data_IF_886175837139
#
_entry.id   IF_886175837139
#
_cell.length_a   1.000
_cell.length_b   1.000
_cell.length_c   1.000
_cell.angle_alpha   90.00
_cell.angle_beta   90.00
_cell.angle_gamma   90.00
#
_symmetry.space_group_name_H-M   'P 1'
#
loop_
_entity.id
_entity.type
_entity.pdbx_description
1 polymer ?
#
# COMPACT_ATOMS: atom_id res chain seq x y z
N UNK A 1 10.23 9.19 9.70
CA UNK A 1 11.10 9.45 10.01
C UNK A 1 11.30 10.96 10.04
N UNK A 2 11.17 11.85 8.59
CA UNK A 2 11.14 12.95 8.55
C UNK A 2 10.44 14.27 9.55
N UNK A 3 9.30 13.49 9.44
CA UNK A 3 8.16 14.66 10.78
C UNK A 3 8.92 14.44 12.00
N UNK A 4 9.18 13.40 12.36
CA UNK A 4 9.89 13.17 13.75
C UNK A 4 10.92 14.04 14.06
N UNK A 5 11.93 14.54 13.18
CA UNK A 5 12.89 15.69 12.88
C UNK A 5 12.09 16.81 13.05
N UNK A 6 10.94 17.07 12.13
CA UNK A 6 10.25 18.25 12.24
C UNK A 6 9.58 19.02 13.06
N UNK A 7 9.56 17.58 14.25
CA UNK A 7 8.62 18.35 15.32
C UNK A 7 9.79 19.15 16.55
N UNK A 8 10.78 18.89 16.10
CA UNK A 8 11.88 18.87 16.83
C UNK A 8 12.75 20.27 16.47
N UNK A 9 12.10 21.13 15.35
CA UNK A 9 13.08 22.23 14.52
C UNK A 9 12.12 23.42 14.84
N UNK A 10 12.54 24.64 15.14
CA UNK A 10 11.50 25.64 15.02
C UNK A 10 10.91 25.98 13.45
N UNK A 11 9.66 26.16 13.95
CA UNK A 11 9.23 26.90 12.10
C UNK A 11 9.58 27.50 11.71
N UNK A 12 10.56 28.20 11.87
CA UNK A 12 11.47 29.46 11.06
C UNK A 12 12.77 29.39 10.65
N UNK A 13 12.61 28.12 10.53
CA UNK A 13 13.94 27.64 9.66
C UNK A 13 14.21 27.64 8.24
N UNK A 14 15.06 27.64 7.90
CA UNK A 14 15.49 27.29 6.20
C UNK A 14 15.54 25.51 6.34
N UNK A 15 15.53 24.96 7.55
CA UNK A 15 15.84 23.26 7.41
C UNK A 15 14.24 22.73 7.78
N UNK A 16 13.47 23.17 8.29
CA UNK A 16 11.79 23.22 8.34
C UNK A 16 11.10 22.85 6.68
N UNK A 17 11.32 24.29 6.35
CA UNK A 17 10.79 24.33 4.67
C UNK A 17 11.78 22.94 3.88
N UNK A 18 12.77 23.05 3.82
CA UNK A 18 13.67 21.88 3.28
C UNK A 18 13.06 19.97 3.48
N UNK A 19 12.85 20.25 5.12
CA UNK A 19 12.06 19.52 5.21
C UNK A 19 10.50 18.54 5.35
N UNK A 20 10.00 20.21 5.00
CA UNK A 20 8.41 19.82 4.34
C UNK A 20 8.83 19.44 2.87
N UNK A 21 9.39 20.21 1.90
CA UNK A 21 9.56 19.80 0.55
C UNK A 21 9.58 18.51 0.62
N UNK A 22 11.15 17.81 0.98
CA UNK A 22 10.89 16.94 0.82
C UNK A 22 10.10 15.34 1.54
N UNK A 23 9.15 15.76 2.39
CA UNK A 23 7.88 14.91 2.59
C UNK A 23 7.02 14.88 1.90
N UNK A 24 6.58 16.30 1.26
CA UNK A 24 5.84 16.51 -0.27
C UNK A 24 6.27 15.99 -1.15
N UNK A 25 7.10 16.05 -1.32
CA UNK A 25 8.05 15.12 -2.34
C UNK A 25 7.98 13.47 -2.20
N UNK A 26 7.86 12.99 -1.27
CA UNK A 26 8.06 11.48 -0.81
C UNK A 26 6.34 11.37 -0.96
N UNK A 27 6.07 11.54 -0.57
CA UNK A 27 4.03 11.22 0.05
C UNK A 27 3.74 11.68 -1.98
N UNK A 28 4.13 12.54 -2.87
CA UNK A 28 3.47 12.51 -3.96
C UNK A 28 4.32 11.47 -4.67
N UNK A 29 5.24 10.90 -4.89
CA UNK A 29 5.96 10.02 -5.08
C UNK A 29 5.48 8.53 -4.92
N UNK A 30 5.65 8.32 -3.50
CA UNK A 30 4.38 6.90 -2.80
C UNK A 30 2.81 7.05 -3.85
N UNK A 31 2.28 8.09 -3.90
CA UNK A 31 0.74 8.09 -4.48
C UNK A 31 1.03 7.51 -5.68
N UNK A 32 2.08 8.25 -6.74
CA UNK A 32 2.03 7.78 -7.99
C UNK A 32 2.36 6.35 -7.94
N UNK A 33 3.47 5.99 -7.24
CA UNK A 33 4.27 4.46 -6.98
C UNK A 33 2.66 3.77 -6.88
N UNK A 34 1.75 3.97 -6.11
CA UNK A 34 0.51 3.45 -5.36
C UNK A 34 -0.48 3.13 -6.77
N UNK A 35 -0.95 4.26 -7.56
CA UNK A 35 -1.69 4.02 -8.32
C UNK A 35 -1.49 3.07 -9.56
N UNK A 36 -0.14 3.28 -9.87
CA UNK A 36 0.19 2.08 -11.20
C UNK A 36 0.38 0.71 -10.64
N UNK A 37 0.70 0.94 -9.28
CA UNK A 37 0.79 -0.72 -8.49
C UNK A 37 -0.10 -1.03 -8.17
N UNK A 38 -0.66 -1.06 -6.70
CA UNK A 38 -1.60 -1.52 -5.54
C UNK A 38 -3.25 -1.05 -6.40
N UNK A 39 -2.91 -0.40 -7.27
CA UNK A 39 -4.16 0.21 -8.05
C UNK A 39 -4.96 -0.77 -8.80
N UNK A 40 -3.94 -1.29 -9.74
CA UNK A 40 -4.82 -1.61 -10.89
C UNK A 40 -4.19 -3.55 -10.65
N UNK A 41 -2.87 -4.14 -10.57
CA UNK A 41 -1.86 -4.95 -10.36
C UNK A 41 -2.65 -6.13 -9.99
N UNK A 42 -3.20 -5.47 -8.28
CA UNK A 42 -3.91 -7.01 -7.38
C UNK A 42 -5.28 -7.11 -8.17
N UNK A 43 -5.80 -6.27 -8.75
CA UNK A 43 -7.17 -6.82 -9.65
C UNK A 43 -6.98 -7.87 -11.17
N UNK A 44 -6.17 -6.86 -11.84
CA UNK A 44 -5.28 -7.72 -12.69
C UNK A 44 -5.09 -8.81 -12.61
N UNK A 45 -4.53 -9.26 -11.98
CA UNK A 45 -3.84 -11.07 -10.91
C UNK A 45 -4.46 -11.86 -10.73
N UNK A 46 -5.84 -11.13 -9.99
CA UNK A 46 -6.89 -11.65 -9.93
C UNK A 46 -8.08 -12.23 -10.43
N UNK A 47 -8.06 -11.41 -11.52
CA UNK A 47 -8.09 -11.85 -12.52
C UNK A 47 -8.20 -13.12 -13.33
N UNK A 48 -6.33 -13.20 -13.76
CA UNK A 48 -5.81 -14.05 -14.10
C UNK A 48 -5.34 -15.17 -13.23
N UNK A 49 -5.40 -15.71 -12.28
CA UNK A 49 -5.28 -16.85 -11.49
C UNK A 49 -6.15 -17.44 -11.00
N UNK A 50 -8.11 -16.95 -11.10
CA UNK A 50 -8.92 -17.56 -10.66
C UNK A 50 -9.47 -17.82 -11.87
N UNK A 51 -10.23 -19.27 -12.06
CA UNK A 51 -11.08 -19.71 -12.61
C UNK A 51 -12.54 -19.15 -12.53
N UNK A 52 -13.49 -19.04 -13.67
CA UNK A 52 -14.52 -18.49 -14.17
C UNK A 52 -15.28 -18.70 -13.54
N UNK A 53 -15.61 -19.72 -13.01
CA UNK A 53 -16.51 -20.19 -11.52
C UNK A 53 -16.64 -19.63 -10.50
N UNK A 54 -15.34 -19.45 -9.66
CA UNK A 54 -15.13 -19.10 -8.40
C UNK A 54 -14.59 -17.52 -8.75
N UNK A 55 -14.37 -16.85 -9.61
CA UNK A 55 -13.54 -15.79 -9.69
C UNK A 55 -14.77 -14.60 -9.39
N UNK A 56 -15.97 -14.06 -9.19
CA UNK A 56 -17.05 -13.78 -8.65
C UNK A 56 -17.09 -13.67 -7.12
N UNK A 57 -16.61 -15.26 -6.36
CA UNK A 57 -16.88 -14.96 -5.50
C UNK A 57 -15.88 -14.69 -4.79
N UNK A 58 -14.66 -15.10 -4.80
CA UNK A 58 -13.45 -14.53 -4.73
C UNK A 58 -12.91 -13.13 -4.80
N UNK A 59 -13.36 -13.09 -5.63
CA UNK A 59 -13.10 -11.14 -5.91
C UNK A 59 -13.95 -10.39 -5.29
N UNK A 60 -15.45 -10.97 -5.04
CA UNK A 60 -16.48 -10.28 -3.61
C UNK A 60 -15.71 -10.36 -2.67
N UNK A 61 -15.14 -11.70 -1.78
CA UNK A 61 -14.37 -11.42 -0.42
C UNK A 61 -13.50 -10.17 -0.57
N UNK A 62 -12.39 -10.53 -1.62
CA UNK A 62 -11.50 -9.24 -1.86
C UNK A 62 -11.58 -8.30 -1.41
N UNK A 63 -13.26 -7.76 -2.13
CA UNK A 63 -13.33 -6.54 -2.40
C UNK A 63 -13.90 -5.89 -0.95
N UNK A 64 -15.12 -6.93 -0.32
CA UNK A 64 -15.19 -6.72 1.13
C UNK A 64 -14.17 -6.59 2.64
N UNK A 65 -13.00 -7.37 1.96
CA UNK A 65 -12.24 -7.28 2.71
C UNK A 65 -11.21 -5.75 2.90
N UNK A 66 -10.98 -5.52 1.24
CA UNK A 66 -10.41 -4.32 0.96
C UNK A 66 -11.31 -3.32 1.80
N UNK A 67 -12.35 -2.94 1.98
CA UNK A 67 -13.56 -2.14 2.44
C UNK A 67 -13.75 -2.22 3.46
N UNK A 68 -13.57 -3.76 3.83
CA UNK A 68 -13.62 -3.69 5.96
C UNK A 68 -11.94 -2.82 6.11
N UNK A 69 -11.31 -2.93 5.71
CA UNK A 69 -9.56 -2.71 5.86
C UNK A 69 -9.33 -0.81 5.88
N UNK A 70 -10.23 -0.30 4.57
CA UNK A 70 -10.56 1.04 4.12
C UNK A 70 -11.16 1.54 5.51
N UNK A 71 -12.34 0.94 6.07
CA UNK A 71 -12.85 1.51 6.99
C UNK A 71 -12.36 1.50 8.25
N UNK A 72 -11.69 0.40 8.59
CA UNK A 72 -10.95 0.52 9.91
C UNK A 72 -9.74 1.20 9.82
N UNK A 73 -9.15 1.94 8.80
CA UNK A 73 -7.88 2.82 8.73
C UNK A 73 -8.51 3.71 9.27
N UNK A 74 -9.48 4.38 8.08
CA UNK A 74 -10.29 5.29 8.04
C UNK A 74 -10.81 6.07 9.59
N UNK A 75 -11.32 5.13 10.57
CA UNK A 75 -11.66 5.06 11.74
C UNK A 75 -10.47 5.45 12.56
N UNK A 76 -9.41 4.70 12.59
CA UNK A 76 -8.13 4.94 13.19
C UNK A 76 -7.39 5.86 13.16
N UNK A 77 -7.20 6.10 11.47
CA UNK A 77 -6.59 7.42 10.91
C UNK A 77 -6.31 8.80 11.58
N UNK A 78 -7.27 9.38 12.13
CA UNK A 78 -7.86 10.16 12.80
C UNK A 78 -7.41 10.23 14.43
N UNK A 79 -7.62 8.79 14.80
CA UNK A 79 -7.24 8.78 16.18
C UNK A 79 -5.25 8.81 16.30
N UNK A 80 -4.86 8.25 15.63
CA UNK A 80 -3.44 8.56 15.45
C UNK A 80 -2.77 9.16 14.54
N UNK A 81 -3.38 10.46 14.16
CA UNK A 81 -2.71 11.57 13.29
C UNK A 81 -2.78 12.56 14.71
N UNK A 82 -4.05 12.30 15.47
CA UNK A 82 -4.26 13.18 16.89
C UNK A 82 -3.00 13.17 17.76
N UNK A 83 -2.38 11.47 18.15
CA UNK A 83 -1.31 11.15 18.86
C UNK A 83 -0.07 11.50 18.64
N UNK A 84 0.11 11.68 17.16
CA UNK A 84 1.25 11.52 16.60
C UNK A 84 1.31 11.26 15.18
N UNK A 85 1.64 12.44 14.27
CA UNK A 85 1.68 12.78 13.16
C UNK A 85 2.81 11.44 12.98
N UNK A 86 4.13 11.80 13.44
CA UNK A 86 5.60 11.19 13.04
C UNK A 86 5.56 10.02 13.05
N UNK A 87 4.68 9.39 14.41
CA UNK A 87 4.38 8.19 14.69
C UNK A 87 3.50 7.05 13.51
N UNK A 88 2.60 8.33 12.93
CA UNK A 88 1.35 7.25 12.15
C UNK A 88 2.05 7.12 10.81
N UNK A 89 2.76 8.30 10.09
CA UNK A 89 3.43 7.94 8.81
C UNK A 89 4.63 6.84 9.06
N UNK A 90 4.84 7.01 10.04
CA UNK A 90 6.09 5.36 10.19
C UNK A 90 5.82 4.15 10.54
N UNK A 91 4.47 4.56 11.09
CA UNK A 91 3.79 2.92 10.88
C UNK A 91 3.40 2.52 9.52
N UNK A 92 2.86 3.48 8.92
CA UNK A 92 2.35 3.02 7.63
C UNK A 92 3.44 2.88 6.45
N UNK A 93 5.11 3.22 7.21
CA UNK A 93 5.78 3.06 6.15
C UNK A 93 6.32 1.83 6.11
N UNK A 94 6.42 0.87 7.49
CA UNK A 94 6.87 -0.08 8.24
C UNK A 94 5.81 -0.84 7.29
N UNK A 95 3.93 -0.87 7.56
CA UNK A 95 3.49 -1.52 6.77
C UNK A 95 3.60 -1.67 4.82
N UNK A 96 3.84 -0.88 4.44
CA UNK A 96 3.84 0.04 2.78
C UNK A 96 5.12 -1.12 2.71
N UNK A 97 6.29 -1.22 3.59
CA UNK A 97 7.57 -2.30 3.15
C UNK A 97 7.29 -3.65 3.80
N UNK A 98 6.55 -3.90 4.29
CA UNK A 98 6.32 -5.18 4.47
C UNK A 98 5.69 -5.54 3.15
N UNK A 99 4.67 -4.77 2.33
CA UNK A 99 3.48 -5.66 1.76
C UNK A 99 4.24 -5.40 0.53
N UNK A 100 5.28 -4.32 0.17
CA UNK A 100 6.39 -4.32 -0.72
C UNK A 100 7.15 -6.11 -0.95
N UNK A 101 7.95 -6.61 0.34
CA UNK A 101 8.62 -7.57 0.84
C UNK A 101 7.38 -8.73 0.21
N UNK A 102 5.99 -9.25 0.70
CA UNK A 102 5.18 -9.66 0.38
C UNK A 102 4.74 -9.94 -1.04
N UNK A 103 4.67 -8.78 -1.77
CA UNK A 103 4.62 -8.77 -3.05
C UNK A 103 5.61 -9.16 -4.08
N UNK A 104 7.07 -9.10 -3.66
CA UNK A 104 8.46 -10.01 -3.85
C UNK A 104 8.35 -10.84 -3.81
N UNK A 105 8.20 -11.68 -2.58
CA UNK A 105 8.43 -13.01 -1.91
C UNK A 105 7.15 -13.96 -2.79
N UNK A 106 6.29 -13.23 -2.48
CA UNK A 106 5.35 -14.48 -2.44
C UNK A 106 4.25 -14.03 -4.11
N UNK A 107 4.18 -13.36 -4.70
CA UNK A 107 3.20 -12.76 -5.91
C UNK A 107 3.80 -13.81 -6.94
N UNK A 108 3.91 -14.77 -7.28
CA UNK A 108 4.68 -14.89 -8.47
C UNK A 108 4.05 -13.95 -9.93
N UNK A 109 4.83 -14.08 -10.60
CA UNK A 109 5.02 -13.15 -12.01
C UNK A 109 3.90 -13.92 -12.70
N UNK A 110 2.71 -13.37 -12.73
CA UNK A 110 1.84 -13.97 -13.48
C UNK A 110 2.12 -13.40 -15.78
N UNK A 111 3.10 -12.28 -15.72
CA UNK A 111 3.01 -12.21 -17.02
C UNK A 111 3.48 -12.82 -17.84
N UNK A 112 3.12 -13.33 -19.10
CA UNK A 112 2.95 -14.13 -19.88
C UNK A 112 2.86 -15.26 -19.91
N UNK A 113 2.37 -15.93 -18.69
CA UNK A 113 1.85 -17.34 -18.65
C UNK A 113 0.48 -17.72 -18.71
N UNK A 114 0.23 -18.75 -19.06
CA UNK A 114 -0.87 -19.45 -19.78
C UNK A 114 -1.37 -19.84 -18.61
N UNK A 115 -2.64 -19.60 -18.12
CA UNK A 115 -3.70 -19.92 -17.30
C UNK A 115 -3.45 -21.22 -17.05
N UNK A 116 -2.85 -22.16 -17.63
CA UNK A 116 -2.74 -23.93 -17.55
C UNK A 116 -1.30 -24.25 -16.65
N UNK A 117 -0.29 -23.15 -17.03
CA UNK A 117 1.01 -23.44 -16.22
C UNK A 117 0.67 -22.61 -14.67
N UNK A 118 0.02 -21.71 -14.76
CA UNK A 118 -0.27 -21.30 -13.63
C UNK A 118 -0.84 -22.50 -12.36
N UNK A 119 -1.98 -23.02 -12.89
CA UNK A 119 -2.06 -23.96 -12.33
C UNK A 119 -1.51 -25.72 -12.56
N UNK A 120 -0.73 -25.73 -12.73
CA UNK A 120 0.16 -26.58 -12.78
C UNK A 120 1.01 -26.80 -11.79
N UNK A 121 1.41 -25.12 -11.92
CA UNK A 121 2.18 -24.60 -10.64
C UNK A 121 1.55 -24.68 -8.87
N UNK A 122 0.27 -25.00 -8.84
CA UNK A 122 -0.17 -25.00 -7.36
C UNK A 122 -0.99 -26.63 -7.01
N UNK A 123 0.02 -27.34 -7.75
CA UNK A 123 -0.34 -29.01 -7.85
C UNK A 123 0.54 -29.46 -6.47
#
# INVERSE_FOLDING_TARGET
MVYLFQDNISHDSDLYDILSMVSLVGVVAYVIAFSFGMGAIPWIIMSEILPVSIKSLAGSFATLANWLTSFGITMTANLLISWSAGGTFTSYMIVSAFTLVFVIVWVPETKGRTLEEIQWSFR
#
